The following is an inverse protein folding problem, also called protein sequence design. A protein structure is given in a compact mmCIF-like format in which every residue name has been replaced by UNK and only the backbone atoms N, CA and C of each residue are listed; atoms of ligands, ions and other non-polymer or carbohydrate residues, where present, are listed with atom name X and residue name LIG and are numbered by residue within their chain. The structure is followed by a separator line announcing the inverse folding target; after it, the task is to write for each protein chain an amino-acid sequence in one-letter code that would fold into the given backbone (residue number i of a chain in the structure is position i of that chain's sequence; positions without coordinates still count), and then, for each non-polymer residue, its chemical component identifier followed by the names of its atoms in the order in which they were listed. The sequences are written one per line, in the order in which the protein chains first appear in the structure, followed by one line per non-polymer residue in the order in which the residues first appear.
data_IF_387662616402
#
_entry.id   IF_387662616402
#
_cell.length_a   1.000
_cell.length_b   1.000
_cell.length_c   1.000
_cell.angle_alpha   90.00
_cell.angle_beta   90.00
_cell.angle_gamma   90.00
#
_symmetry.space_group_name_H-M   'P 1'
#
loop_
_entity.id
_entity.type
_entity.pdbx_description
1 polymer ?
#
# COMPACT_ATOMS: atom_id res chain seq x y z
N UNK A 1 -8.67 12.81 -19.23
CA UNK A 1 -9.14 14.42 -18.66
C UNK A 1 -7.57 14.84 -18.10
N UNK A 2 -8.05 16.10 -17.88
CA UNK A 2 -6.56 16.85 -17.44
C UNK A 2 -6.47 16.90 -15.51
N UNK A 3 -5.39 16.34 -15.19
CA UNK A 3 -5.35 16.07 -13.91
C UNK A 3 -4.70 17.05 -13.24
N UNK A 4 -4.32 17.33 -11.86
CA UNK A 4 -4.06 17.81 -10.87
C UNK A 4 -2.80 17.04 -10.31
N UNK A 5 -1.77 16.87 -10.27
CA UNK A 5 -1.01 16.24 -9.29
C UNK A 5 0.05 16.70 -8.54
N UNK A 6 0.25 16.49 -7.15
CA UNK A 6 1.38 16.77 -6.03
C UNK A 6 2.36 15.51 -6.45
N UNK A 7 3.49 15.76 -6.44
CA UNK A 7 4.62 14.90 -6.19
C UNK A 7 5.81 15.74 -5.10
N UNK A 8 5.44 14.37 -3.93
CA UNK A 8 6.52 15.06 -2.81
C UNK A 8 7.91 14.33 -3.24
N UNK A 9 8.88 14.49 -3.07
CA UNK A 9 10.15 13.75 -3.40
C UNK A 9 11.51 14.46 -3.19
N UNK A 10 11.84 13.93 -2.31
CA UNK A 10 13.52 14.58 -1.60
C UNK A 10 14.86 14.09 -2.17
N UNK A 11 14.90 13.76 -3.51
CA UNK A 11 15.76 13.17 -4.24
C UNK A 11 15.41 13.25 -5.93
N UNK A 12 14.32 14.27 -6.09
CA UNK A 12 13.86 15.27 -7.45
C UNK A 12 13.61 13.86 -8.48
N UNK A 13 14.72 12.78 -8.45
CA UNK A 13 14.61 11.61 -9.48
C UNK A 13 13.30 10.62 -10.11
N UNK A 14 12.13 10.75 -8.67
CA UNK A 14 10.73 10.56 -9.32
C UNK A 14 10.08 11.48 -9.44
N UNK A 15 10.10 12.81 -9.08
CA UNK A 15 9.37 14.28 -9.42
C UNK A 15 9.94 14.71 -10.81
N UNK A 16 11.25 15.02 -11.23
CA UNK A 16 11.43 15.68 -12.58
C UNK A 16 11.01 14.09 -13.79
N UNK A 17 10.92 12.87 -13.32
CA UNK A 17 10.60 11.80 -14.41
C UNK A 17 9.39 11.64 -14.44
N UNK A 18 8.33 11.98 -13.23
CA UNK A 18 6.81 11.59 -13.72
C UNK A 18 6.59 12.88 -14.25
N UNK A 19 6.72 14.74 -13.61
CA UNK A 19 6.45 15.42 -14.39
C UNK A 19 6.44 15.59 -15.75
N UNK A 20 7.57 15.28 -16.36
CA UNK A 20 7.87 15.20 -17.70
C UNK A 20 7.08 14.04 -18.24
N UNK A 21 6.22 13.18 -17.60
CA UNK A 21 5.56 11.92 -18.46
C UNK A 21 4.31 12.49 -18.69
N UNK A 22 3.66 12.69 -17.52
CA UNK A 22 2.08 13.75 -16.79
C UNK A 22 2.51 15.17 -17.56
N UNK A 23 3.43 15.76 -17.75
CA UNK A 23 3.09 16.90 -18.52
C UNK A 23 2.97 16.82 -20.21
N UNK A 24 3.59 15.79 -20.40
CA UNK A 24 3.32 14.93 -22.24
C UNK A 24 1.98 15.23 -22.13
N UNK A 25 1.34 14.41 -21.22
CA UNK A 25 -0.21 13.60 -21.00
C UNK A 25 -1.17 14.82 -21.04
N UNK A 26 -0.63 15.78 -20.84
CA UNK A 26 -1.47 16.87 -21.00
C UNK A 26 -2.61 17.58 -18.93
N UNK A 27 -1.38 16.60 -18.23
CA UNK A 27 -1.95 17.18 -16.72
C UNK A 27 -1.51 18.15 -15.99
N UNK A 28 -1.47 18.51 -15.22
CA UNK A 28 -0.87 19.62 -14.34
C UNK A 28 0.05 19.07 -13.46
N UNK A 29 0.92 19.20 -13.04
CA UNK A 29 2.04 18.73 -12.34
C UNK A 29 2.27 19.57 -11.28
N UNK A 30 2.31 19.48 -10.05
CA UNK A 30 3.25 20.53 -9.28
C UNK A 30 4.22 19.28 -7.67
N UNK A 31 5.55 19.73 -7.97
CA UNK A 31 6.31 18.95 -7.23
C UNK A 31 7.11 20.19 -5.83
N UNK A 32 7.09 19.16 -4.27
CA UNK A 32 7.43 19.86 -3.41
C UNK A 32 8.87 19.03 -3.44
N UNK A 33 9.78 19.32 -2.15
CA UNK A 33 11.08 18.69 -2.10
C UNK A 33 11.09 18.37 -0.65
N UNK A 34 11.03 18.66 -0.11
CA UNK A 34 10.20 18.39 1.53
C UNK A 34 9.17 18.16 2.20
N UNK A 35 8.89 17.06 3.23
CA UNK A 35 7.75 16.59 3.90
C UNK A 35 7.57 18.40 4.76
N UNK A 36 8.53 18.91 5.26
CA UNK A 36 7.71 19.71 6.28
C UNK A 36 7.14 21.33 4.78
N UNK A 37 7.22 21.05 3.82
CA UNK A 37 6.96 22.41 2.62
C UNK A 37 4.91 21.42 2.32
N UNK A 38 5.17 20.25 2.50
CA UNK A 38 4.05 19.00 2.41
C UNK A 38 3.68 19.44 3.37
N UNK A 39 3.43 19.50 4.87
CA UNK A 39 2.61 19.59 5.66
C UNK A 39 2.04 21.28 5.81
N UNK A 40 2.78 22.52 4.99
CA UNK A 40 2.41 23.61 5.28
C UNK A 40 1.33 23.59 3.92
N UNK A 41 0.99 22.79 3.31
CA UNK A 41 0.08 23.04 2.29
C UNK A 41 -1.75 22.62 2.84
N UNK A 42 -1.98 23.55 2.83
CA UNK A 42 -3.36 23.56 3.13
C UNK A 42 -4.55 23.20 2.55
N UNK A 43 -4.03 22.61 1.22
CA UNK A 43 -5.14 22.38 -0.03
C UNK A 43 -4.70 21.09 -0.92
N UNK A 44 -4.17 20.31 0.37
CA UNK A 44 -3.90 19.30 -0.61
C UNK A 44 -4.54 18.34 -1.68
N UNK A 45 -5.93 18.54 -0.87
CA UNK A 45 -7.30 17.71 -1.55
C UNK A 45 -7.58 18.57 -2.83
N UNK A 46 -6.91 19.51 -3.45
CA UNK A 46 -7.38 20.02 -4.81
C UNK A 46 -6.04 18.95 -5.61
N UNK A 47 -5.84 18.28 -5.29
CA UNK A 47 -5.45 17.11 -5.95
C UNK A 47 -5.36 16.14 -6.92
N UNK A 48 -5.54 15.23 -7.84
CA UNK A 48 -6.72 14.47 -8.32
C UNK A 48 -5.55 13.07 -7.57
N UNK A 49 -4.42 13.16 -7.18
CA UNK A 49 -3.15 12.06 -7.33
C UNK A 49 -2.27 12.81 -6.57
N UNK A 50 -2.02 12.70 -5.05
CA UNK A 50 -0.75 12.91 -4.19
C UNK A 50 0.56 12.15 -4.92
N UNK A 51 1.96 12.17 -4.58
CA UNK A 51 2.57 10.87 -5.00
C UNK A 51 3.63 11.30 -3.98
N UNK A 52 4.13 10.44 -2.76
CA UNK A 52 5.26 10.88 -1.94
C UNK A 52 6.14 9.70 -2.27
N UNK A 53 7.31 10.27 -2.44
CA UNK A 53 8.67 9.19 -2.01
C UNK A 53 9.39 10.39 -1.39
N UNK A 54 9.94 9.52 0.17
CA UNK A 54 11.02 10.36 1.12
C UNK A 54 11.58 9.15 1.80
N UNK A 55 13.15 9.60 2.00
CA UNK A 55 13.86 8.88 2.21
C UNK A 55 14.20 9.59 3.63
N UNK A 56 14.12 9.05 4.89
CA UNK A 56 14.24 9.34 6.11
C UNK A 56 13.10 10.17 6.72
N UNK A 57 12.35 9.56 6.92
CA UNK A 57 10.74 9.93 7.66
C UNK A 57 11.15 9.82 9.47
N UNK A 58 11.77 11.40 9.43
CA UNK A 58 12.97 11.04 10.89
C UNK A 58 11.31 10.92 11.81
N UNK A 59 11.78 10.67 13.34
CA UNK A 59 10.60 10.85 14.26
C UNK A 59 9.73 12.10 14.09
N UNK A 60 8.95 12.85 13.70
CA UNK A 60 8.42 14.01 14.37
C UNK A 60 7.83 13.21 15.70
N UNK A 61 7.95 14.27 16.45
CA UNK A 61 7.69 13.92 18.08
C UNK A 61 6.57 13.99 17.91
N UNK A 62 6.05 12.98 19.17
CA UNK A 62 4.76 12.38 19.36
C UNK A 62 4.24 13.64 19.54
N UNK A 63 3.35 14.51 18.96
CA UNK A 63 2.19 15.16 18.59
C UNK A 63 1.53 15.74 17.61
N UNK A 64 1.62 14.71 16.48
CA UNK A 64 -0.12 14.93 15.77
C UNK A 64 -0.33 13.30 15.48
N UNK A 65 -1.07 13.64 16.40
CA UNK A 65 -2.42 12.42 16.09
C UNK A 65 -2.98 13.27 14.99
N UNK A 66 -3.08 12.76 13.75
CA UNK A 66 -3.53 13.45 12.68
C UNK A 66 -5.02 12.95 12.57
N UNK A 67 -6.00 14.36 13.91
CA UNK A 67 -7.49 14.35 13.49
C UNK A 67 -7.76 15.50 12.37
N UNK A 68 -6.12 15.85 12.52
CA UNK A 68 -6.29 16.85 11.13
C UNK A 68 -6.45 15.86 9.70
N UNK A 69 -8.11 15.49 9.48
CA UNK A 69 -8.03 15.81 8.24
C UNK A 69 -7.56 16.32 6.68
N UNK A 70 -7.19 17.32 7.23
CA UNK A 70 -6.14 17.88 6.09
C UNK A 70 -4.48 17.03 5.67
N UNK A 71 -4.55 16.28 6.52
CA UNK A 71 -2.90 15.39 6.10
C UNK A 71 -3.13 14.12 5.37
N UNK A 72 -4.60 13.53 4.90
CA UNK A 72 -4.52 12.09 4.98
C UNK A 72 -3.90 11.73 3.72
N UNK A 73 -3.45 13.04 2.93
CA UNK A 73 -2.19 11.88 1.68
C UNK A 73 -0.89 11.68 2.23
N UNK A 74 -0.72 12.49 3.40
CA UNK A 74 0.85 11.92 3.61
C UNK A 74 1.11 10.91 4.21
N UNK A 75 2.41 10.02 3.96
CA UNK A 75 2.36 8.75 5.15
C UNK A 75 2.45 9.62 6.53
N UNK A 76 1.86 8.45 7.10
CA UNK A 76 2.27 8.37 8.96
C UNK A 76 3.38 8.19 9.40
N UNK A 77 3.95 9.30 10.19
CA UNK A 77 5.18 9.47 10.58
C UNK A 77 5.33 8.67 12.10
N UNK A 78 6.12 7.81 12.36
CA UNK A 78 5.98 6.46 13.84
C UNK A 78 7.35 7.14 14.45
N UNK A 79 6.65 7.80 15.73
CA UNK A 79 7.61 7.69 16.57
C UNK A 79 8.62 6.43 16.89
N UNK A 80 9.91 6.73 16.12
CA UNK A 80 10.76 5.26 16.55
C UNK A 80 11.98 5.80 16.69
N UNK A 81 12.57 5.06 17.86
CA UNK A 81 13.63 5.18 18.20
C UNK A 81 15.15 4.61 17.80
N UNK A 82 14.84 4.02 16.61
CA UNK A 82 16.42 3.58 15.92
C UNK A 82 16.54 3.86 15.02
N UNK A 83 17.95 4.20 14.95
CA UNK A 83 19.09 5.04 13.55
C UNK A 83 18.39 4.14 12.50
N UNK A 84 17.22 3.51 12.29
CA UNK A 84 17.39 3.05 10.99
C UNK A 84 17.12 3.52 9.50
N UNK A 85 17.19 3.30 8.52
CA UNK A 85 16.93 4.69 7.36
C UNK A 85 15.49 4.14 6.87
N UNK A 86 14.79 4.54 7.11
CA UNK A 86 12.78 4.60 6.83
C UNK A 86 12.93 5.38 5.29
N UNK A 87 12.34 4.25 4.34
CA UNK A 87 12.05 4.99 3.22
C UNK A 87 10.15 4.72 3.51
N UNK A 88 9.21 5.71 2.60
CA UNK A 88 7.99 5.85 2.58
C UNK A 88 8.09 6.21 1.30
N UNK A 89 7.05 5.39 0.34
CA UNK A 89 6.51 5.58 -0.47
C UNK A 89 5.02 5.70 -0.64
N UNK A 90 4.30 6.58 -1.22
CA UNK A 90 2.54 6.90 -1.13
C UNK A 90 2.21 7.40 -2.61
N UNK A 91 1.03 6.40 -2.92
CA UNK A 91 -0.16 6.78 -3.97
C UNK A 91 -1.29 7.23 -3.39
N UNK A 92 -1.86 8.73 -2.97
CA UNK A 92 -3.35 8.97 -2.57
C UNK A 92 -4.05 9.55 -3.96
N UNK A 93 -5.14 8.85 -4.10
CA UNK A 93 -6.07 9.34 -4.98
C UNK A 93 -7.03 9.39 -4.69
N UNK A 94 -7.70 9.58 -3.11
CA UNK A 94 -8.79 9.66 -2.37
C UNK A 94 -9.63 11.32 -3.21
N UNK A 95 -9.08 12.02 -3.61
CA UNK A 95 -9.81 13.11 -4.60
C UNK A 95 -10.31 12.53 -5.76
N UNK A 96 -9.66 11.75 -6.63
CA UNK A 96 -10.08 11.75 -7.50
C UNK A 96 -11.45 11.78 -8.10
N UNK A 97 -11.91 12.10 -9.44
CA UNK A 97 -13.09 12.89 -9.92
C UNK A 97 -13.93 11.30 -9.59
N UNK A 98 -14.98 11.12 -8.94
CA UNK A 98 -16.00 10.51 -8.33
C UNK A 98 -17.73 10.30 -9.48
N UNK A 99 -17.80 11.57 -10.62
CA UNK A 99 -18.96 11.28 -11.31
C UNK A 99 -18.79 11.37 -12.40
N UNK A 100 -17.51 11.22 -13.09
CA UNK A 100 -17.64 10.58 -14.43
C UNK A 100 -16.31 9.48 -13.78
N UNK A 101 -16.75 8.76 -12.97
CA UNK A 101 -14.95 7.76 -12.54
C UNK A 101 -14.61 6.82 -13.74
N UNK A 102 -13.70 6.75 -14.32
CA UNK A 102 -13.29 6.38 -15.13
C UNK A 102 -11.92 5.48 -14.23
N UNK A 103 -12.27 4.04 -14.30
CA UNK A 103 -11.26 2.79 -13.76
C UNK A 103 -10.10 2.47 -14.41
N UNK A 104 -10.48 2.68 -15.75
CA UNK A 104 -9.23 2.75 -16.61
C UNK A 104 -8.28 3.85 -16.91
N UNK A 105 -8.23 4.79 -16.42
CA UNK A 105 -7.80 6.16 -16.06
C UNK A 105 -6.94 5.83 -15.17
N UNK A 106 -7.55 5.49 -14.00
CA UNK A 106 -6.97 5.41 -12.68
C UNK A 106 -5.74 4.31 -12.99
N UNK A 107 -6.17 3.15 -13.65
CA UNK A 107 -4.92 2.21 -13.83
C UNK A 107 -3.94 2.63 -14.49
N UNK A 108 -4.13 3.32 -15.76
CA UNK A 108 -3.02 3.64 -16.38
C UNK A 108 -2.31 4.41 -15.84
N UNK A 109 -2.87 5.54 -14.58
CA UNK A 109 -2.11 6.31 -13.77
C UNK A 109 -0.91 5.35 -12.68
N UNK A 110 -1.72 4.46 -11.75
CA UNK A 110 -0.73 3.51 -11.30
C UNK A 110 0.15 2.65 -11.96
N UNK A 111 -0.44 2.33 -12.98
CA UNK A 111 0.38 1.70 -14.28
C UNK A 111 2.45 2.42 -14.33
N UNK A 112 1.88 3.83 -15.01
CA UNK A 112 2.35 4.92 -15.00
C UNK A 112 3.61 5.15 -13.95
N UNK A 113 2.95 5.46 -13.07
CA UNK A 113 3.86 5.19 -11.33
C UNK A 113 4.39 4.11 -10.82
N UNK A 114 4.02 3.37 -10.99
CA UNK A 114 4.52 2.32 -9.94
C UNK A 114 5.44 1.14 -11.17
N UNK A 115 5.44 1.44 -12.66
CA UNK A 115 6.49 0.94 -13.54
C UNK A 115 7.51 2.07 -13.28
N UNK A 116 7.28 3.33 -13.49
CA UNK A 116 8.45 4.01 -13.31
C UNK A 116 9.15 4.00 -12.77
N UNK A 117 8.84 4.07 -10.91
CA UNK A 117 9.48 4.15 -9.91
C UNK A 117 10.01 2.36 -9.60
N UNK A 118 9.40 1.25 -9.79
CA UNK A 118 10.37 -0.37 -10.46
C UNK A 118 11.23 0.05 -11.07
N UNK A 119 11.42 0.75 -12.10
CA UNK A 119 12.40 0.54 -13.53
C UNK A 119 13.43 1.53 -12.93
N UNK A 120 13.03 2.97 -12.35
CA UNK A 120 14.31 3.54 -12.58
C UNK A 120 14.75 3.99 -11.42
N UNK A 121 13.65 4.01 -10.19
CA UNK A 121 14.39 3.88 -8.84
C UNK A 121 14.73 3.25 -7.81
N UNK A 122 13.74 2.25 -7.65
CA UNK A 122 13.52 1.02 -7.02
C UNK A 122 14.84 -0.06 -7.27
N UNK A 123 16.30 1.04 -7.35
CA UNK A 123 17.66 0.15 -7.88
C UNK A 123 17.79 -1.12 -6.39
N UNK A 124 18.24 -2.33 -6.54
CA UNK A 124 18.53 -3.41 -5.64
C UNK A 124 19.55 -2.68 -4.73
N UNK A 125 20.44 -1.89 -4.42
CA UNK A 125 21.29 -1.39 -3.72
C UNK A 125 20.60 -0.61 -2.82
N UNK A 126 19.86 0.22 -3.54
CA UNK A 126 18.71 1.39 -2.40
C UNK A 126 17.88 0.17 -1.53
N UNK A 127 17.54 -0.47 -1.83
CA UNK A 127 16.13 -1.40 -1.31
C UNK A 127 16.39 -2.25 -0.47
N UNK A 128 17.64 -3.34 -0.34
CA UNK A 128 17.85 -3.94 0.36
C UNK A 128 18.41 -4.22 1.64
N UNK A 129 18.75 -3.16 2.32
CA UNK A 129 19.27 -2.77 3.87
C UNK A 129 17.96 -1.77 4.16
N UNK A 130 16.99 -1.16 4.03
CA UNK A 130 16.07 -0.29 4.12
C UNK A 130 14.95 -1.00 4.61
N UNK A 131 14.14 0.01 5.74
CA UNK A 131 12.68 -0.49 5.70
C UNK A 131 11.78 0.29 5.12
N UNK A 132 11.12 -0.01 4.25
CA UNK A 132 10.12 0.64 2.83
C UNK A 132 8.60 0.63 4.25
N UNK A 133 7.75 1.72 4.30
CA UNK A 133 6.90 2.13 4.14
C UNK A 133 6.04 2.23 2.88
N UNK A 134 5.18 1.82 2.39
CA UNK A 134 4.76 1.45 0.95
C UNK A 134 2.98 1.50 1.41
N UNK A 135 2.35 2.74 0.80
CA UNK A 135 0.74 3.11 1.00
C UNK A 135 -0.06 3.21 0.07
N UNK A 136 -0.74 2.96 -0.39
CA UNK A 136 -2.21 3.19 -1.32
C UNK A 136 -3.27 3.58 -1.01
N UNK A 137 -3.94 4.91 -1.20
CA UNK A 137 -5.27 5.00 -1.22
C UNK A 137 -5.99 5.38 -2.02
N UNK A 138 -7.19 4.88 -2.74
CA UNK A 138 -7.57 5.10 -3.80
C UNK A 138 -9.01 4.65 -4.04
N UNK A 139 -10.22 4.79 -4.97
CA UNK A 139 -11.14 4.84 -5.22
C UNK A 139 -11.71 3.15 -5.18
N UNK A 140 -12.51 2.31 -4.82
CA UNK A 140 -12.30 1.60 -4.61
C UNK A 140 -12.67 0.14 -6.15
N UNK A 141 -12.06 0.66 -6.49
CA UNK A 141 -11.23 -0.09 -8.18
C UNK A 141 -10.83 -1.70 -8.12
N UNK A 142 -11.34 -2.32 -9.35
CA UNK A 142 -10.18 -4.07 -9.03
C UNK A 142 -9.32 -4.11 -9.94
N UNK A 143 -9.54 -2.93 -10.72
CA UNK A 143 -8.56 -3.00 -11.65
C UNK A 143 -6.52 -2.50 -11.72
N UNK A 144 -6.59 -2.18 -10.25
CA UNK A 144 -5.74 -1.68 -9.90
C UNK A 144 -5.31 -3.01 -9.02
N UNK A 145 -5.82 -4.17 -9.12
CA UNK A 145 -5.20 -5.20 -8.12
C UNK A 145 -3.83 -5.87 -8.47
N UNK A 146 -3.76 -5.76 -9.94
CA UNK A 146 -2.87 -6.62 -10.45
C UNK A 146 -1.82 -6.00 -10.55
N UNK A 147 -1.27 -4.63 -10.57
CA UNK A 147 -0.39 -3.83 -10.20
C UNK A 147 0.16 -3.23 -9.22
N UNK A 148 -0.87 -3.13 -8.34
CA UNK A 148 -0.38 -3.38 -7.29
C UNK A 148 -0.05 -4.27 -5.92
N UNK A 149 -0.33 -5.57 -5.96
CA UNK A 149 0.10 -6.90 -5.93
C UNK A 149 1.25 -7.20 -6.66
N UNK A 150 1.61 -6.98 -7.61
CA UNK A 150 2.54 -7.42 -8.44
C UNK A 150 4.20 -6.47 -7.93
N UNK A 151 3.33 -5.04 -7.69
CA UNK A 151 4.83 -4.57 -7.25
C UNK A 151 5.29 -4.93 -5.25
N UNK A 152 3.83 -4.84 -4.96
CA UNK A 152 4.34 -5.21 -3.75
C UNK A 152 4.83 -6.80 -3.82
N UNK A 153 5.05 -7.45 -4.24
CA UNK A 153 5.31 -8.81 -4.85
C UNK A 153 6.81 -9.04 -5.06
N UNK A 154 7.15 -8.16 -5.43
CA UNK A 154 8.19 -7.80 -6.38
C UNK A 154 8.90 -6.94 -5.72
N UNK A 155 8.95 -6.31 -4.40
CA UNK A 155 9.50 -5.57 -3.28
C UNK A 155 9.66 -6.49 -2.34
N UNK A 156 8.97 -7.38 -2.02
CA UNK A 156 9.34 -8.70 -1.30
C UNK A 156 10.55 -9.29 -1.22
N UNK A 157 10.25 -9.53 -2.56
CA UNK A 157 11.74 -10.74 -3.28
C UNK A 157 13.06 -9.76 -3.31
N UNK A 158 12.67 -8.86 -3.67
CA UNK A 158 13.97 -7.42 -3.80
C UNK A 158 14.52 -7.66 -2.54
N UNK A 159 13.55 -7.43 -1.34
CA UNK A 159 14.43 -7.22 -0.08
C UNK A 159 14.84 -8.27 0.68
N UNK A 160 13.94 -9.32 0.08
CA UNK A 160 14.31 -11.00 0.63
C UNK A 160 14.11 -11.42 1.47
N UNK A 161 12.69 -11.39 2.13
CA UNK A 161 11.82 -11.60 3.16
C UNK A 161 11.25 -12.89 3.12
N UNK A 162 10.85 -13.54 1.56
CA UNK A 162 10.36 -14.67 1.20
C UNK A 162 11.66 -14.96 -0.40
N UNK A 163 12.72 -15.42 -0.34
CA UNK A 163 13.82 -16.24 -0.71
C UNK A 163 13.36 -17.48 -1.38
N UNK A 164 12.89 -17.16 -3.25
CA UNK A 164 12.25 -17.96 -3.30
C UNK A 164 11.10 -17.81 -4.36
N UNK A 165 10.46 -16.79 -4.02
CA UNK A 165 9.44 -16.61 -5.36
C UNK A 165 8.35 -17.20 -4.33
N UNK A 166 7.95 -16.91 -2.92
CA UNK A 166 6.53 -17.66 -2.65
C UNK A 166 5.44 -17.05 -3.33
N UNK A 167 5.16 -18.15 -4.41
CA UNK A 167 3.98 -18.06 -5.18
C UNK A 167 2.03 -17.50 -4.30
N UNK A 168 2.73 -18.45 -3.42
CA UNK A 168 1.25 -18.20 -2.19
C UNK A 168 0.97 -16.74 -1.42
N UNK A 169 2.25 -15.87 -1.73
CA UNK A 169 1.94 -14.34 -1.10
C UNK A 169 1.25 -13.74 -1.71
N UNK A 170 0.83 -14.11 -3.18
CA UNK A 170 0.06 -13.29 -4.31
C UNK A 170 -1.60 -13.95 -3.99
N UNK A 171 -0.94 -14.93 -3.73
CA UNK A 171 -2.86 -15.58 -2.90
C UNK A 171 -3.48 -15.04 -2.20
N UNK A 172 -2.55 -14.98 -1.25
CA UNK A 172 -3.17 -14.22 0.10
C UNK A 172 -3.44 -12.17 0.18
N UNK A 173 -2.37 -11.63 -0.78
CA UNK A 173 -2.72 -10.45 -1.09
C UNK A 173 -4.05 -10.23 -1.98
N UNK A 174 -4.23 -10.95 -2.97
CA UNK A 174 -5.27 -11.20 -4.08
C UNK A 174 -6.29 -11.56 -3.48
N UNK A 175 -6.68 -12.38 -1.96
CA UNK A 175 -8.12 -12.58 -1.75
C UNK A 175 -8.13 -11.72 -0.59
N UNK A 176 -7.20 -10.86 0.09
CA UNK A 176 -7.21 -9.60 0.82
C UNK A 176 -8.01 -8.41 0.02
N UNK A 177 -7.05 -8.30 -1.15
CA UNK A 177 -8.04 -6.94 -1.90
C UNK A 177 -9.09 -7.28 -2.64
N UNK A 178 -9.27 -8.25 -2.81
CA UNK A 178 -10.93 -9.00 -3.36
C UNK A 178 -12.13 -8.74 -2.25
N UNK A 179 -10.90 -9.03 -0.76
CA UNK A 179 -12.39 -8.49 0.30
C UNK A 179 -12.22 -7.54 0.28
N UNK A 180 -11.61 -6.55 0.52
CA UNK A 180 -11.65 -5.07 0.63
C UNK A 180 -12.75 -4.37 -0.42
N UNK A 181 -12.64 -4.79 -1.70
CA UNK A 181 -13.23 -3.76 -2.67
C UNK A 181 -14.80 -4.81 -3.00
N UNK A 182 -14.48 -6.16 -3.18
CA UNK A 182 -15.80 -6.57 -3.26
C UNK A 182 -16.56 -7.30 -2.18
N UNK A 183 -15.86 -7.58 -1.09
CA UNK A 183 -17.26 -7.86 0.41
C UNK A 183 -17.32 -6.55 1.25
N UNK A 184 -16.30 -5.53 1.40
CA UNK A 184 -16.10 -4.60 2.00
C UNK A 184 -16.67 -3.59 1.24
N UNK A 185 -16.39 -3.08 0.35
CA UNK A 185 -17.28 -1.85 -0.36
C UNK A 185 -18.12 -2.32 -1.57
N UNK A 186 -18.57 -3.47 -1.62
CA UNK A 186 -19.12 -3.83 -3.13
C UNK A 186 -19.29 -3.29 -4.17
N UNK A 187 -17.80 -3.17 -4.37
CA UNK A 187 -17.37 -2.37 -6.16
C UNK A 187 -18.01 -1.04 -6.22
N UNK A 188 -18.30 -0.25 -5.01
CA UNK A 188 -19.04 0.97 -4.57
C UNK A 188 -17.50 2.15 -5.04
N UNK A 189 -17.30 2.54 -6.04
CA UNK A 189 -16.18 3.19 -6.15
C UNK A 189 -16.07 4.87 -5.68
N UNK A 190 -17.47 4.90 -5.76
CA UNK A 190 -17.47 6.02 -3.89
C UNK A 190 -16.89 5.57 -2.59
N UNK A 191 -16.35 4.41 -2.47
CA UNK A 191 -15.44 4.39 -1.27
C UNK A 191 -13.98 4.46 -1.41
N UNK A 192 -13.75 4.55 -0.69
CA UNK A 192 -11.78 4.20 -0.79
C UNK A 192 -11.09 2.72 -0.36
N UNK A 193 -10.27 2.53 -0.82
CA UNK A 193 -9.38 1.39 -0.31
C UNK A 193 -8.33 1.66 0.14
N UNK A 194 -7.76 1.35 1.47
CA UNK A 194 -6.67 1.61 1.93
C UNK A 194 -5.61 0.12 2.03
N UNK A 195 -4.43 0.58 1.26
CA UNK A 195 -3.64 -1.10 0.90
C UNK A 195 -2.10 -0.01 1.39
N UNK A 196 -1.43 -0.89 2.27
CA UNK A 196 -0.27 -0.77 3.48
C UNK A 196 0.97 -1.88 2.86
N UNK A 197 1.84 -1.43 3.32
CA UNK A 197 2.84 -2.68 3.30
C UNK A 197 4.38 -1.88 3.85
N UNK A 198 4.30 -2.65 5.43
CA UNK A 198 5.59 -2.45 5.72
C UNK A 198 6.93 -3.62 5.67
N UNK A 199 7.80 -3.19 4.92
CA UNK A 199 8.87 -4.11 4.47
C UNK A 199 10.17 -4.20 5.18
N UNK A 200 10.65 -5.60 5.52
CA UNK A 200 11.95 -5.01 6.25
C UNK A 200 12.82 -6.86 6.02
N UNK A 201 13.83 -6.80 6.26
CA UNK A 201 14.53 -8.20 6.04
C UNK A 201 14.11 -9.06 6.88
N UNK A 202 13.34 -8.65 8.17
CA UNK A 202 12.63 -9.33 9.13
C UNK A 202 11.44 -10.10 8.55
N UNK A 203 10.41 -8.91 7.98
CA UNK A 203 9.09 -9.40 7.85
C UNK A 203 8.47 -8.76 6.74
N UNK A 204 7.29 -8.75 6.57
CA UNK A 204 6.71 -8.25 5.33
C UNK A 204 5.56 -7.83 6.20
N UNK A 205 4.81 -6.98 6.36
CA UNK A 205 3.53 -6.30 6.83
C UNK A 205 2.84 -6.07 6.26
N UNK A 206 1.38 -6.22 5.51
CA UNK A 206 0.30 -5.63 4.89
C UNK A 206 -0.83 -5.38 5.82
N UNK A 207 -1.19 -4.24 4.79
CA UNK A 207 -2.83 -4.19 5.74
C UNK A 207 -3.84 -3.95 4.60
N UNK A 208 -4.77 -4.28 4.74
CA UNK A 208 -5.74 -4.04 3.46
C UNK A 208 -6.96 -3.22 4.59
N UNK A 209 -7.54 -1.96 3.99
CA UNK A 209 -8.81 -1.42 5.06
C UNK A 209 -9.58 -1.02 3.36
N UNK A 210 -11.01 -0.99 4.14
CA UNK A 210 -12.02 -0.96 3.35
C UNK A 210 -13.04 0.10 4.10
N UNK A 211 -14.08 0.79 3.57
CA UNK A 211 -15.27 1.45 4.20
C UNK A 211 -16.58 0.69 4.49
N UNK A 212 -16.58 -0.08 4.28
CA UNK A 212 -17.89 -1.18 4.46
C UNK A 212 -18.19 -1.53 5.67
N UNK A 213 -19.29 -2.11 5.84
CA UNK A 213 -19.78 -2.74 7.16
C UNK A 213 -18.95 -3.93 8.27
N UNK A 214 -17.95 -4.01 7.45
CA UNK A 214 -17.57 -5.24 7.80
C UNK A 214 -17.81 -6.36 8.47
N UNK A 215 -17.42 -7.16 8.90
CA UNK A 215 -18.06 -8.70 9.14
C UNK A 215 -17.85 -9.56 10.66
N UNK A 216 -18.46 -10.23 11.43
CA UNK A 216 -18.37 -10.78 12.19
C UNK A 216 -17.05 -11.70 12.64
N UNK A 217 -15.48 -10.72 12.73
CA UNK A 217 -14.23 -11.78 12.67
C UNK A 217 -14.39 -13.22 13.67
N UNK A 218 -15.64 -13.20 14.96
CA UNK A 218 -15.53 -14.42 15.67
C UNK A 218 -16.76 -15.66 14.77
N UNK A 219 -17.33 -15.14 13.99
CA UNK A 219 -18.06 -15.83 12.81
C UNK A 219 -17.25 -16.83 11.89
N UNK A 220 -16.07 -16.27 11.73
CA UNK A 220 -14.69 -17.15 10.56
C UNK A 220 -14.37 -18.54 11.28
N UNK A 221 -14.57 -19.52 10.67
CA UNK A 221 -14.10 -20.73 11.26
C UNK A 221 -13.27 -21.11 11.08
N UNK A 222 -12.81 -21.95 12.61
CA UNK A 222 -11.43 -22.22 13.08
C UNK A 222 -10.55 -23.28 11.29
N UNK A 223 -9.66 -22.60 10.79
CA UNK A 223 -8.87 -22.63 9.90
C UNK A 223 -8.01 -23.93 9.81
N UNK A 224 -7.88 -24.72 11.33
CA UNK A 224 -6.89 -25.79 11.20
C UNK A 224 -8.68 -26.80 11.17
N UNK A 225 -9.58 -26.72 11.16
CA UNK A 225 -10.41 -27.93 11.34
C UNK A 225 -10.48 -28.33 9.47
N UNK A 226 -10.47 -28.76 9.73
CA UNK A 226 -10.44 -29.74 8.17
C UNK A 226 -11.72 -30.08 7.28
N UNK A 227 -12.73 -29.76 8.06
CA UNK A 227 -14.39 -29.47 7.33
C UNK A 227 -14.32 -28.35 6.87
N UNK A 228 -14.02 -27.10 7.41
CA UNK A 228 -14.03 -26.02 6.75
C UNK A 228 -12.68 -25.83 5.26
N UNK A 229 -12.74 -26.77 5.03
CA UNK A 229 -11.54 -26.65 3.71
C UNK A 229 -12.83 -26.94 2.76
N UNK A 230 -13.64 -27.76 3.01
CA UNK A 230 -14.49 -27.82 2.05
C UNK A 230 -15.67 -26.96 1.68
N UNK A 231 -16.02 -26.17 2.19
CA UNK A 231 -17.36 -25.10 2.27
C UNK A 231 -16.81 -24.36 0.88
N UNK A 232 -18.06 -23.77 0.33
CA UNK A 232 -17.91 -22.92 -0.98
C UNK A 232 -17.49 -21.52 -0.49
N UNK A 233 -17.93 -20.85 0.53
CA UNK A 233 -18.16 -19.43 0.78
C UNK A 233 -16.80 -19.37 1.94
N UNK A 234 -15.93 -18.39 2.07
CA UNK A 234 -14.86 -18.21 3.13
C UNK A 234 -13.50 -18.91 2.73
N UNK A 235 -13.31 -19.70 1.54
CA UNK A 235 -11.93 -20.04 1.37
C UNK A 235 -10.97 -18.95 1.52
N UNK A 236 -11.45 -17.96 1.18
CA UNK A 236 -10.08 -16.65 1.32
C UNK A 236 -9.36 -16.42 2.55
N UNK A 237 -10.28 -16.17 3.06
CA UNK A 237 -9.78 -16.24 4.84
C UNK A 237 -8.73 -17.37 5.26
N UNK A 238 -9.62 -18.93 4.97
CA UNK A 238 -8.52 -19.87 5.13
C UNK A 238 -7.28 -20.22 4.56
N UNK A 239 -6.99 -19.07 3.06
CA UNK A 239 -6.33 -19.24 2.30
C UNK A 239 -5.19 -18.61 2.76
N UNK A 240 -5.34 -16.82 3.09
CA UNK A 240 -4.79 -16.07 4.10
C UNK A 240 -4.23 -16.20 5.34
N UNK A 241 -4.92 -17.09 6.47
CA UNK A 241 -4.17 -17.71 7.16
C UNK A 241 -3.43 -18.81 6.99
N UNK A 242 -3.42 -19.90 5.97
CA UNK A 242 -2.42 -20.91 5.78
C UNK A 242 -1.39 -20.55 5.20
N UNK A 243 -1.09 -19.17 4.53
CA UNK A 243 -0.37 -18.67 4.10
C UNK A 243 0.84 -18.02 4.60
N UNK A 244 0.00 -17.07 5.46
CA UNK A 244 0.33 -15.99 6.06
C UNK A 244 0.81 -16.37 7.84
N UNK A 245 1.87 -15.74 8.26
CA UNK A 245 2.54 -16.50 9.94
C UNK A 245 1.47 -15.53 10.72
N UNK A 246 1.03 -14.64 10.57
CA UNK A 246 -0.13 -13.51 11.57
C UNK A 246 -1.22 -13.23 10.45
N UNK A 247 -2.20 -13.32 11.45
CA UNK A 247 -3.43 -12.90 10.45
C UNK A 247 -4.21 -11.85 11.91
N UNK A 248 -4.55 -10.78 11.13
CA UNK A 248 -5.70 -9.83 12.41
C UNK A 248 -6.83 -9.28 11.69
N UNK A 249 -7.51 -9.31 12.20
CA UNK A 249 -8.50 -8.21 11.79
C UNK A 249 -8.74 -7.14 13.33
N UNK A 250 -9.75 -5.93 12.69
CA UNK A 250 -9.84 -5.39 13.89
C UNK A 250 -11.23 -5.69 14.03
N UNK A 251 -11.65 -4.89 15.09
CA UNK A 251 -12.90 -5.32 15.57
C UNK A 251 -14.39 -5.61 14.77
N UNK A 252 -14.44 -4.31 13.92
CA UNK A 252 -15.30 -4.22 12.91
C UNK A 252 -15.24 -5.44 11.84
N UNK A 253 -14.14 -5.62 11.70
CA UNK A 253 -13.78 -6.29 10.38
C UNK A 253 -14.01 -5.99 9.31
N UNK A 254 -13.38 -5.01 8.63
CA UNK A 254 -13.44 -3.85 7.64
C UNK A 254 -11.48 -3.51 6.91
N UNK A 255 -10.74 -3.98 8.59
CA UNK A 255 -9.54 -3.93 8.48
C UNK A 255 -8.58 -5.12 8.51
N UNK A 256 -7.82 -6.01 7.67
CA UNK A 256 -7.04 -7.30 7.57
C UNK A 256 -5.37 -6.74 7.90
N UNK A 257 -5.19 -6.76 9.05
CA UNK A 257 -3.73 -7.13 8.64
C UNK A 257 -2.69 -8.71 8.59
N UNK A 258 -1.81 -8.61 7.91
CA UNK A 258 -1.11 -9.97 7.75
C UNK A 258 0.43 -9.54 7.27
N UNK A 259 1.16 -10.86 8.30
CA UNK A 259 2.29 -10.66 8.61
C UNK A 259 3.08 -12.04 7.71
N UNK A 260 4.16 -12.00 6.68
CA UNK A 260 5.09 -13.00 6.53
C UNK A 260 6.70 -12.42 6.98
N UNK A 261 6.99 -13.60 7.67
CA UNK A 261 7.80 -13.41 8.20
C UNK A 261 9.55 -13.87 7.76
N UNK A 262 10.31 -13.29 7.23
CA UNK A 262 11.56 -13.91 6.49
C UNK A 262 12.02 -15.76 7.38
N UNK A 263 11.87 -16.31 6.61
CA UNK A 263 12.19 -17.68 7.13
C UNK A 263 13.70 -17.78 7.78
N UNK A 264 13.91 -17.91 9.27
CA UNK A 264 15.21 -17.51 9.56
C UNK A 264 15.76 -19.00 8.98
N UNK A 265 17.21 -19.27 8.33
CA UNK A 265 17.73 -19.96 8.39
C UNK A 265 18.00 -20.96 9.82
N UNK A 266 17.11 -21.58 10.67
CA UNK A 266 17.42 -22.35 11.55
C UNK A 266 18.11 -23.41 10.94
N UNK A 267 20.05 -23.16 11.45
CA UNK A 267 20.81 -24.36 11.44
C UNK A 267 20.30 -25.01 12.70
N UNK A 268 19.29 -25.69 11.57
CA UNK A 268 19.53 -27.16 12.33
C UNK A 268 20.94 -28.09 12.19
N UNK A 269 21.14 -27.26 13.64
CA UNK A 269 22.66 -27.69 13.89
C UNK A 269 21.90 -28.92 15.04
N UNK A 270 22.62 -29.92 14.46
CA UNK A 270 23.13 -31.54 15.21
C UNK A 270 21.77 -32.53 15.12
#
# INVERSE_FOLDING_TARGET
MQRKFLIIDDHDSLSSGLKRVFSLLGHSVETIETRAEAVELKDIDRFDVVITDLDNIDAIPEAVQSDDENNACLPEAEPHKSSEHIRAFKICATSFNRENFDETELKNLFETILNYKAQFIDQIERIKNSREKIEFEFPSAISLMHSILEYLTKRVEKIGVAAGGDSHLFIALDEAFVNAVKHGNKFNHRKNVRVAAEISKKEARFTFEDEGEGFDVASIPDPRDPENLFKSSGRGVLLIHNIMDEVKYNERGNRLEMIKKSESKTQKNQ
#
